data_IF_316950845066
#
_entry.id   IF_316950845066
#
_cell.length_a   1.000
_cell.length_b   1.000
_cell.length_c   1.000
_cell.angle_alpha   90.00
_cell.angle_beta   90.00
_cell.angle_gamma   90.00
#
_symmetry.space_group_name_H-M   'P 1'
#
loop_
_entity.id
_entity.type
_entity.pdbx_description
1 polymer ?
#
# COMPACT_ATOMS: atom_id res chain seq x y z
N UNK A 1 -6.30 -10.60 2.21
CA UNK A 1 -7.03 -10.72 1.25
C UNK A 1 -8.18 -9.79 1.17
N UNK A 2 -9.26 -9.69 -0.27
CA UNK A 2 -10.08 -8.44 -0.48
C UNK A 2 -11.35 -7.93 0.57
N UNK A 3 -11.73 -9.47 1.35
CA UNK A 3 -12.49 -9.31 2.34
C UNK A 3 -11.89 -8.69 3.57
N UNK A 4 -11.04 -8.77 3.48
CA UNK A 4 -10.05 -8.27 5.11
C UNK A 4 -10.04 -6.54 5.01
N UNK A 5 -9.78 -5.87 3.53
CA UNK A 5 -9.45 -4.61 3.48
C UNK A 5 -10.48 -3.49 4.56
N UNK A 6 -11.90 -3.78 4.35
CA UNK A 6 -13.33 -2.96 4.54
C UNK A 6 -12.83 -2.83 6.01
N UNK A 7 -12.45 -4.05 6.87
CA UNK A 7 -12.52 -3.93 8.31
C UNK A 7 -10.96 -3.33 9.04
N UNK A 8 -9.89 -3.88 7.69
CA UNK A 8 -8.87 -2.94 8.13
C UNK A 8 -8.48 -1.62 8.40
N UNK A 9 -9.33 -0.98 7.11
CA UNK A 9 -9.28 0.54 6.52
C UNK A 9 -10.16 1.16 7.85
N UNK A 10 -11.02 0.61 8.33
CA UNK A 10 -12.07 1.27 8.94
C UNK A 10 -11.28 1.09 10.54
N UNK A 11 -10.52 -0.04 11.13
CA UNK A 11 -10.00 0.00 12.46
C UNK A 11 -8.58 1.15 12.04
N UNK A 12 -8.11 1.15 11.01
CA UNK A 12 -6.85 2.18 10.86
C UNK A 12 -7.71 3.54 10.70
N UNK A 13 -8.68 4.11 9.83
CA UNK A 13 -9.22 5.45 10.42
C UNK A 13 -9.11 5.52 11.39
N UNK A 14 -9.99 4.35 12.78
CA UNK A 14 -10.04 5.08 13.82
C UNK A 14 -8.65 5.75 14.68
N UNK A 15 -7.79 5.09 14.43
CA UNK A 15 -5.93 4.77 14.72
C UNK A 15 -5.52 5.91 13.92
N UNK A 16 -6.07 6.26 13.47
CA UNK A 16 -5.37 7.79 12.53
C UNK A 16 -5.97 8.86 13.08
N UNK A 17 -5.95 9.05 14.17
CA UNK A 17 -6.80 10.16 14.81
C UNK A 17 -7.21 11.44 14.15
N UNK A 18 -7.89 11.20 12.91
CA UNK A 18 -8.85 11.93 11.94
C UNK A 18 -7.62 12.40 11.04
N UNK A 19 -6.72 11.81 10.89
CA UNK A 19 -5.88 12.00 9.51
C UNK A 19 -6.03 10.27 9.09
N UNK A 20 -4.90 10.12 8.12
CA UNK A 20 -4.22 9.12 7.78
C UNK A 20 -4.97 8.62 6.22
N UNK A 21 -5.66 9.56 5.85
CA UNK A 21 -5.95 9.29 4.40
C UNK A 21 -7.97 9.13 4.86
N UNK A 22 -8.44 9.36 3.28
CA UNK A 22 -10.33 9.32 3.87
C UNK A 22 -10.45 7.41 3.49
N UNK A 23 -11.64 7.23 4.57
CA UNK A 23 -12.24 5.53 4.05
C UNK A 23 -12.62 5.77 2.55
N UNK A 24 -12.89 7.12 2.19
CA UNK A 24 -13.67 6.79 0.51
C UNK A 24 -12.56 6.58 -0.02
N UNK A 25 -11.46 7.39 -0.15
CA UNK A 25 -10.55 6.78 -1.11
C UNK A 25 -10.06 5.62 -0.66
N UNK A 26 -9.45 4.96 -0.20
CA UNK A 26 -9.23 3.64 0.82
C UNK A 26 -10.20 2.66 0.72
N UNK A 27 -11.34 2.50 0.33
CA UNK A 27 -12.65 1.84 -0.01
C UNK A 27 -12.49 2.20 -1.40
N UNK A 28 -12.09 3.59 -2.43
CA UNK A 28 -12.54 3.10 -4.00
C UNK A 28 -10.80 2.39 -4.60
N UNK A 29 -10.11 2.53 -4.00
CA UNK A 29 -8.95 1.61 -4.17
C UNK A 29 -9.12 0.17 -3.93
N UNK A 30 -9.91 -0.33 -2.82
CA UNK A 30 -10.06 -1.60 -2.25
C UNK A 30 -10.97 -2.25 -3.12
N UNK A 31 -12.23 -1.37 -3.57
CA UNK A 31 -12.80 -1.98 -4.61
C UNK A 31 -12.86 -2.77 -6.24
N UNK A 32 -10.54 -2.02 -6.26
CA UNK A 32 -10.28 -2.58 -7.85
C UNK A 32 -9.43 -3.69 -6.78
N UNK A 33 -9.06 -4.59 -6.15
CA UNK A 33 -8.22 -5.52 -5.77
C UNK A 33 -9.09 -7.03 -5.69
N UNK A 34 -8.49 -7.53 -6.95
CA UNK A 34 -9.17 -8.54 -7.29
C UNK A 34 -8.14 -9.12 -8.44
N UNK A 35 -7.64 -10.45 -8.03
CA UNK A 35 -7.03 -10.94 -9.33
C UNK A 35 -7.32 -11.04 -10.88
N UNK A 36 -6.42 -10.68 -11.48
CA UNK A 36 -6.13 -9.99 -12.48
C UNK A 36 -5.13 -9.62 -13.55
N UNK A 37 -5.30 -8.70 -14.59
CA UNK A 37 -3.94 -8.05 -15.21
C UNK A 37 -3.20 -7.63 -14.39
N UNK A 38 -3.97 -6.51 -13.76
CA UNK A 38 -2.96 -5.47 -12.86
C UNK A 38 -2.51 -6.16 -11.30
N UNK A 39 -3.48 -6.85 -10.36
CA UNK A 39 -3.01 -7.98 -9.37
C UNK A 39 -3.17 -9.03 -9.96
N UNK A 40 -1.58 -9.85 -9.29
CA UNK A 40 -1.35 -11.01 -10.16
C UNK A 40 -1.97 -11.94 -9.32
N UNK A 41 -2.28 -11.41 -8.17
CA UNK A 41 -2.97 -12.38 -6.87
C UNK A 41 -3.87 -11.64 -6.22
N UNK A 42 -4.70 -12.02 -5.24
CA UNK A 42 -5.53 -11.64 -4.15
C UNK A 42 -5.25 -12.15 -2.93
N UNK A 43 -4.16 -11.76 -2.39
CA UNK A 43 -3.69 -12.42 -1.22
C UNK A 43 -2.32 -11.76 -0.70
N UNK A 44 -2.52 -10.61 0.16
CA UNK A 44 -1.27 -9.92 0.50
C UNK A 44 -0.09 -10.60 1.84
N UNK A 45 0.79 -10.81 1.71
CA UNK A 45 1.52 -11.19 2.88
C UNK A 45 2.05 -10.19 3.85
N UNK A 46 1.92 -10.35 4.83
CA UNK A 46 2.08 -9.53 6.45
C UNK A 46 3.41 -9.73 6.86
N UNK A 47 4.36 -9.75 7.35
CA UNK A 47 5.59 -10.43 8.19
C UNK A 47 5.18 -9.34 9.06
N UNK A 48 5.93 -9.94 10.49
CA UNK A 48 6.62 -8.76 11.58
C UNK A 48 8.06 -8.53 10.89
N UNK A 49 8.21 -7.07 11.84
CA UNK A 49 9.70 -6.74 11.65
C UNK A 49 11.12 -7.68 12.16
N UNK A 50 10.61 -8.72 12.84
CA UNK A 50 11.69 -10.05 13.22
C UNK A 50 11.72 -10.70 11.79
N UNK A 51 10.61 -10.92 10.64
CA UNK A 51 10.65 -11.56 9.75
C UNK A 51 11.05 -10.99 8.53
N UNK A 52 11.19 -10.04 8.35
CA UNK A 52 11.74 -8.84 7.08
C UNK A 52 13.16 -8.97 7.06
N UNK A 53 13.97 -9.88 6.83
CA UNK A 53 14.99 -10.09 6.77
C UNK A 53 15.64 -10.20 5.65
N UNK A 54 15.10 -10.76 4.29
CA UNK A 54 15.31 -11.21 2.95
C UNK A 54 15.54 -10.18 2.31
N UNK A 55 15.67 -8.56 2.59
CA UNK A 55 15.94 -7.79 1.47
C UNK A 55 15.75 -6.42 2.36
N UNK A 56 15.85 -4.95 1.25
CA UNK A 56 15.27 -3.93 2.23
C UNK A 56 13.93 -3.86 2.02
N UNK A 57 13.63 -2.67 2.76
CA UNK A 57 12.03 -1.91 3.03
C UNK A 57 12.41 -0.73 2.68
N UNK A 58 10.75 -0.02 1.76
CA UNK A 58 10.53 0.93 1.38
C UNK A 58 9.28 1.58 2.03
N UNK A 59 9.20 2.58 2.86
CA UNK A 59 8.00 3.40 3.21
C UNK A 59 6.99 3.47 1.45
N UNK A 60 6.14 3.37 1.69
CA UNK A 60 4.74 3.77 0.28
C UNK A 60 3.90 4.52 0.87
N UNK A 61 3.07 5.87 0.24
CA UNK A 61 2.20 6.22 0.88
C UNK A 61 1.74 6.78 -0.66
N UNK A 62 0.74 7.65 -0.86
CA UNK A 62 -0.13 8.35 -1.41
C UNK A 62 -0.20 9.67 -1.42
N UNK A 63 0.19 10.69 -2.01
CA UNK A 63 0.53 12.07 -1.41
C UNK A 63 -0.19 12.82 -2.13
N UNK A 64 -1.12 13.90 -1.78
CA UNK A 64 -1.61 14.76 -2.29
C UNK A 64 -3.25 15.51 -1.96
N UNK A 65 -3.94 16.16 -3.03
CA UNK A 65 -5.05 16.59 -2.92
C UNK A 65 -6.22 15.14 -2.09
N UNK A 66 -7.15 15.33 -1.55
CA UNK A 66 -7.81 13.92 -0.97
C UNK A 66 -8.81 13.93 -2.20
N UNK A 67 -9.43 14.91 -3.19
CA UNK A 67 -10.04 15.00 -4.11
C UNK A 67 -9.46 14.14 -5.71
N UNK A 68 -8.08 14.39 -5.70
CA UNK A 68 -7.34 13.79 -7.04
C UNK A 68 -7.38 11.66 -6.95
N UNK A 69 -6.96 11.62 -4.91
CA UNK A 69 -7.03 10.46 -4.92
C UNK A 69 -8.14 9.40 -4.90
N UNK A 70 -9.56 10.73 -4.70
CA UNK A 70 -10.51 9.76 -4.97
C UNK A 70 -11.10 9.05 -5.60
N UNK A 71 -10.38 9.50 -7.06
CA UNK A 71 -10.88 9.20 -8.21
C UNK A 71 -9.99 7.82 -8.92
N UNK A 72 -8.84 7.67 -8.02
CA UNK A 72 -7.76 6.95 -8.74
C UNK A 72 -7.88 5.43 -8.45
N UNK A 73 -8.29 4.24 -9.38
CA UNK A 73 -8.60 3.06 -9.78
C UNK A 73 -7.71 2.10 -9.11
N UNK A 74 -6.14 2.87 -9.43
CA UNK A 74 -5.42 1.81 -8.80
C UNK A 74 -3.98 2.60 -8.13
N UNK A 75 -3.14 2.75 -7.43
CA UNK A 75 -2.44 3.09 -7.09
C UNK A 75 -1.38 3.37 -7.90
N UNK A 76 -1.38 3.97 -8.96
CA UNK A 76 -0.18 3.98 -9.80
C UNK A 76 1.47 4.91 -9.26
N UNK A 77 1.01 6.01 -8.57
CA UNK A 77 2.12 6.78 -8.42
C UNK A 77 2.69 5.70 -7.46
N UNK A 78 2.09 5.48 -6.10
CA UNK A 78 2.95 4.47 -5.48
C UNK A 78 3.77 3.31 -5.84
N UNK A 79 3.36 2.76 -6.79
CA UNK A 79 3.61 1.54 -7.49
C UNK A 79 5.02 1.82 -8.64
N UNK A 80 4.88 3.16 -9.10
CA UNK A 80 5.81 4.01 -10.01
C UNK A 80 7.44 3.93 -8.97
N UNK A 81 6.43 4.80 -7.58
CA UNK A 81 8.42 5.07 -6.71
C UNK A 81 8.63 3.91 -6.00
N UNK A 82 7.84 2.92 -6.23
CA UNK A 82 8.83 1.91 -5.62
C UNK A 82 9.49 0.39 -6.63
N UNK A 83 8.58 0.67 -7.87
CA UNK A 83 10.12 0.40 -8.70
C UNK A 83 10.71 1.11 -9.41
N UNK A 84 10.83 2.67 -9.09
CA UNK A 84 12.40 3.18 -8.87
C UNK A 84 12.98 2.97 -8.31
N UNK A 85 12.72 2.39 -6.38
CA UNK A 85 13.70 2.40 -5.66
C UNK A 85 14.09 0.95 -5.77
N UNK A 86 13.18 -0.46 -6.18
CA UNK A 86 13.64 -1.50 -6.66
C UNK A 86 14.95 -1.14 -7.50
N UNK A 87 14.68 -0.53 -8.77
CA UNK A 87 16.01 -0.33 -9.78
C UNK A 87 17.43 -0.07 -9.40
N UNK A 88 16.71 1.33 -8.49
CA UNK A 88 18.00 1.80 -8.15
C UNK A 88 18.68 1.01 -6.88
N UNK A 89 17.50 -0.25 -6.29
CA UNK A 89 18.61 -0.97 -4.97
C UNK A 89 19.11 -2.14 -6.07
N UNK A 90 18.44 -2.62 -7.12
CA UNK A 90 19.47 -3.51 -8.36
C UNK A 90 20.31 -3.16 -8.51
N UNK A 91 20.63 -1.94 -9.27
CA UNK A 91 21.60 -1.39 -9.51
C UNK A 91 23.09 -1.18 -8.39
N UNK A 92 22.82 -1.62 -7.34
CA UNK A 92 23.81 -1.82 -6.11
C UNK A 92 23.78 -3.23 -5.31
N UNK A 93 23.41 -4.23 -6.28
CA UNK A 93 23.39 -5.55 -5.93
C UNK A 93 22.34 -5.78 -4.50
N UNK A 94 21.48 -4.74 -4.53
CA UNK A 94 20.33 -5.12 -3.24
C UNK A 94 19.29 -5.55 -4.44
N UNK A 95 18.57 -6.21 -2.93
CA UNK A 95 16.57 -6.33 -3.52
C UNK A 95 16.12 -5.37 -2.48
N UNK A 96 15.37 -5.17 -3.06
CA UNK A 96 13.95 -4.83 -2.47
C UNK A 96 12.64 -5.79 -2.03
N UNK A 97 12.33 -6.17 -0.47
CA UNK A 97 11.71 -7.08 -0.33
C UNK A 97 10.41 -7.18 0.36
N UNK A 98 10.11 -5.53 0.84
CA UNK A 98 9.19 -5.46 1.69
C UNK A 98 8.82 -3.68 1.53
N UNK A 99 7.47 -3.87 1.66
CA UNK A 99 7.02 -2.40 1.97
C UNK A 99 6.63 -1.89 3.15
N UNK A 100 6.65 -0.88 3.21
CA UNK A 100 5.17 -0.45 4.90
C UNK A 100 4.41 0.93 5.10
N UNK A 101 3.80 1.07 5.29
CA UNK A 101 2.86 2.18 5.23
C UNK A 101 3.76 3.60 6.58
N UNK A 102 3.63 4.80 5.88
CA UNK A 102 4.29 5.46 6.78
C UNK A 102 3.67 5.89 8.04
N UNK A 103 2.35 5.74 8.16
CA UNK A 103 1.47 6.08 9.97
C UNK A 103 0.42 4.96 9.57
N UNK A 104 -0.07 4.84 10.77
CA UNK A 104 -2.03 4.16 11.08
C UNK A 104 -3.13 5.18 10.38
N UNK A 105 -3.63 4.85 9.24
CA UNK A 105 -4.83 5.78 8.78
C UNK A 105 -5.19 4.52 7.75
N UNK A 106 -6.45 4.81 7.05
CA UNK A 106 -7.31 3.94 6.31
C UNK A 106 -6.61 3.98 5.00
N UNK A 107 -5.85 4.72 4.28
CA UNK A 107 -5.17 4.89 3.41
C UNK A 107 -3.62 4.28 3.42
N UNK A 108 -3.15 4.79 4.30
CA UNK A 108 -1.85 3.94 4.46
C UNK A 108 -1.81 2.55 4.44
N UNK A 109 -2.17 1.74 5.16
CA UNK A 109 -2.50 0.37 4.96
C UNK A 109 -2.70 0.25 3.94
N UNK A 110 -3.87 0.09 2.96
CA UNK A 110 -4.51 -0.32 2.03
C UNK A 110 -3.65 0.37 1.17
N UNK A 111 -2.61 1.50 0.98
CA UNK A 111 -1.71 1.25 -0.32
C UNK A 111 -0.68 0.44 -0.20
N UNK A 112 -0.54 0.41 0.90
CA UNK A 112 0.95 -0.54 1.56
C UNK A 112 0.23 -1.72 1.07
N UNK A 113 -1.11 -2.49 0.97
CA UNK A 113 -1.23 -3.52 0.90
C UNK A 113 -1.66 -3.73 -1.04
N UNK A 114 -1.86 -2.67 -1.41
CA UNK A 114 -2.15 -2.99 -2.74
C UNK A 114 -0.81 -2.74 -3.76
N UNK A 115 0.54 -2.60 -2.92
CA UNK A 115 1.70 -2.43 -3.32
C UNK A 115 2.46 -3.30 -3.05
N UNK A 116 2.63 -3.85 -2.12
CA UNK A 116 3.06 -5.10 -2.19
C UNK A 116 3.25 -6.36 -2.88
#
# INVERSE_FOLDING_TARGET
RPEDLEPLLLGAAFFGSGGGGTIESARHLAAHFVAGDYYPTDTVKVVSVEEATEGAAVMVAYLGAPEAINSATYPLGPVTAVQNVQARLASQSKKLAYVMPPESGALGFTVAALVA
#
